data_IF_721121541099
#
_entry.id   IF_721121541099
#
_cell.length_a   1.000
_cell.length_b   1.000
_cell.length_c   1.000
_cell.angle_alpha   90.00
_cell.angle_beta   90.00
_cell.angle_gamma   90.00
#
_symmetry.space_group_name_H-M   'P 1'
#
loop_
_entity.id
_entity.type
_entity.pdbx_description
1 polymer ?
#
# COMPACT_ATOMS: atom_id res chain seq x y z
N UNK A 1 -8.86 -14.68 -15.08
CA UNK A 1 -9.13 -13.75 -15.20
C UNK A 1 -8.61 -12.63 -15.09
N UNK A 2 -8.58 -11.30 -15.86
CA UNK A 2 -7.49 -10.40 -15.52
C UNK A 2 -8.36 -9.42 -14.39
N UNK A 3 -7.14 -9.02 -13.46
CA UNK A 3 -7.57 -7.96 -11.97
C UNK A 3 -7.23 -6.94 -12.02
N UNK A 4 -7.55 -6.08 -11.47
CA UNK A 4 -7.10 -4.32 -11.54
C UNK A 4 -6.62 -4.72 -10.00
N UNK A 5 -4.86 -3.88 -9.78
CA UNK A 5 -4.52 -3.85 -9.26
C UNK A 5 -3.93 -2.70 -8.62
N UNK A 6 -3.84 -2.56 -7.41
CA UNK A 6 -4.30 -1.00 -7.25
C UNK A 6 -2.30 -1.08 -5.94
N UNK A 7 -1.11 -0.39 -6.18
CA UNK A 7 -0.55 -0.21 -5.77
C UNK A 7 -0.22 0.80 -4.79
N UNK A 8 -0.43 1.39 -3.63
CA UNK A 8 0.02 2.21 -3.02
C UNK A 8 1.56 2.30 -2.43
N UNK A 9 2.18 3.06 -2.86
CA UNK A 9 3.78 3.01 -2.43
C UNK A 9 3.84 4.30 -1.29
N UNK A 10 3.85 4.08 -0.11
CA UNK A 10 3.99 4.87 1.10
C UNK A 10 5.31 5.37 1.21
N UNK A 11 6.17 4.85 0.33
CA UNK A 11 7.55 5.66 0.38
C UNK A 11 7.54 7.38 -0.04
N UNK A 12 8.46 8.21 0.66
CA UNK A 12 8.21 9.82 0.36
C UNK A 12 9.34 9.61 -0.48
N UNK A 13 10.71 8.50 -0.61
CA UNK A 13 11.66 9.04 -1.69
C UNK A 13 11.30 7.98 -3.04
N UNK A 14 11.03 9.20 -4.06
CA UNK A 14 11.12 8.82 -5.34
C UNK A 14 12.37 7.87 -5.54
N UNK A 15 12.09 6.29 -6.01
CA UNK A 15 13.14 5.41 -6.64
C UNK A 15 13.72 5.04 -5.44
N UNK A 16 12.88 4.82 -3.94
CA UNK A 16 13.76 4.09 -2.12
C UNK A 16 13.22 3.14 -2.39
N UNK A 17 13.98 2.07 -1.65
CA UNK A 17 13.82 0.82 -1.56
C UNK A 17 12.49 0.07 -2.01
N UNK A 18 11.66 0.28 -1.18
CA UNK A 18 9.95 -0.06 -1.02
C UNK A 18 9.53 0.49 -2.65
N UNK A 19 9.44 1.94 -2.89
CA UNK A 19 9.27 2.12 -4.71
C UNK A 19 9.68 1.26 -5.45
N UNK A 20 11.09 1.00 -5.04
CA UNK A 20 11.54 -0.03 -6.52
C UNK A 20 11.09 -1.31 -6.17
N UNK A 21 10.20 -1.84 -5.27
CA UNK A 21 10.10 -3.26 -4.92
C UNK A 21 8.50 -3.05 -5.50
N UNK A 22 7.68 -2.08 -5.60
CA UNK A 22 6.39 -1.97 -5.88
C UNK A 22 6.74 -1.76 -7.82
N UNK A 23 7.68 -1.22 -8.16
CA UNK A 23 8.05 -1.48 -9.50
C UNK A 23 8.36 -2.72 -10.02
N UNK A 24 8.86 -3.54 -9.03
CA UNK A 24 8.92 -4.75 -10.09
C UNK A 24 7.58 -5.59 -9.53
N UNK A 25 6.34 -5.66 -8.44
CA UNK A 25 5.21 -6.10 -8.65
C UNK A 25 4.40 -5.42 -9.14
N UNK A 26 4.84 -4.39 -9.58
CA UNK A 26 3.46 -3.47 -10.88
C UNK A 26 4.37 -4.02 -12.23
N UNK A 27 5.42 -4.68 -12.72
CA UNK A 27 5.88 -5.55 -13.71
C UNK A 27 5.33 -6.77 -14.05
N UNK A 28 5.11 -7.53 -13.14
CA UNK A 28 4.78 -8.57 -12.72
C UNK A 28 3.67 -8.88 -12.65
N UNK A 29 3.14 -7.96 -12.12
CA UNK A 29 1.33 -7.72 -12.63
C UNK A 29 1.06 -8.01 -13.63
N UNK A 30 1.73 -6.83 -14.64
CA UNK A 30 1.40 -6.30 -16.05
C UNK A 30 1.86 -7.94 -16.81
N UNK A 31 3.38 -8.29 -16.90
CA UNK A 31 3.58 -9.43 -17.72
C UNK A 31 2.65 -10.94 -17.47
N UNK A 32 1.83 -10.54 -16.41
CA UNK A 32 0.70 -11.78 -16.08
C UNK A 32 -0.85 -11.45 -16.57
N UNK A 33 -0.73 -10.09 -17.11
CA UNK A 33 -2.04 -9.97 -17.84
C UNK A 33 -3.05 -9.20 -16.81
N UNK A 34 -2.81 -8.69 -16.16
CA UNK A 34 -3.68 -7.69 -14.81
C UNK A 34 -3.30 -6.32 -15.30
N UNK A 35 -4.47 -5.64 -15.04
CA UNK A 35 -5.04 -4.46 -15.02
C UNK A 35 -3.74 -3.83 -13.82
N UNK A 36 -2.82 -2.95 -13.36
CA UNK A 36 -2.01 -2.91 -12.46
C UNK A 36 -1.54 -1.12 -12.53
N UNK A 37 -1.96 -0.36 -11.69
CA UNK A 37 -1.41 0.68 -11.86
C UNK A 37 -0.57 1.04 -10.26
N UNK A 38 0.22 1.88 -9.93
CA UNK A 38 1.07 2.34 -8.95
C UNK A 38 0.58 4.03 -8.35
N UNK A 39 0.36 4.17 -7.03
CA UNK A 39 0.42 5.65 -6.77
C UNK A 39 1.40 5.75 -5.67
N UNK A 40 2.15 6.84 -6.11
CA UNK A 40 3.05 7.48 -4.85
C UNK A 40 2.29 8.09 -4.35
N UNK A 41 2.29 7.77 -3.08
CA UNK A 41 1.45 8.59 -2.08
C UNK A 41 1.92 10.23 -1.92
N UNK A 42 2.99 9.91 -1.59
CA UNK A 42 4.00 11.20 -1.27
C UNK A 42 3.90 12.25 -2.48
N UNK A 43 3.24 11.71 -3.76
CA UNK A 43 3.47 12.82 -5.08
C UNK A 43 1.58 13.31 -4.97
N UNK A 44 0.81 12.87 -4.15
CA UNK A 44 -0.54 13.01 -3.80
C UNK A 44 -0.40 14.03 -2.49
N UNK A 45 -1.82 15.09 -2.59
CA UNK A 45 -2.32 16.20 -1.75
C UNK A 45 -3.19 15.06 -0.62
N UNK A 46 -3.26 14.58 0.25
CA UNK A 46 -3.76 14.05 1.11
C UNK A 46 -3.39 14.25 2.87
N UNK A 47 -4.47 15.28 3.06
CA UNK A 47 -4.43 15.87 4.41
C UNK A 47 -4.82 14.91 4.83
N UNK A 48 -4.42 14.57 6.43
CA UNK A 48 -4.77 13.75 7.62
C UNK A 48 -6.10 13.99 8.00
N UNK A 49 -7.25 13.04 8.13
CA UNK A 49 -8.36 12.54 8.57
C UNK A 49 -8.45 13.78 9.72
N UNK A 50 -9.06 14.78 9.87
CA UNK A 50 -9.77 15.76 11.21
C UNK A 50 -10.65 15.15 12.10
N UNK A 51 -11.39 13.51 11.85
CA UNK A 51 -12.09 13.34 12.75
C UNK A 51 -13.86 14.21 12.46
N UNK A 52 -13.90 14.87 11.50
CA UNK A 52 -15.42 15.76 12.34
C UNK A 52 -16.57 15.20 11.89
N UNK A 53 -16.78 13.74 11.35
CA UNK A 53 -17.83 13.44 10.90
C UNK A 53 -18.30 13.15 10.07
N UNK A 54 -18.00 14.86 8.96
CA UNK A 54 -19.10 15.20 7.99
C UNK A 54 -19.15 14.48 6.81
N UNK A 55 -18.65 13.41 6.57
CA UNK A 55 -18.67 12.39 5.82
C UNK A 55 -19.91 11.21 5.76
N UNK A 56 -19.94 10.54 7.42
CA UNK A 56 -21.06 10.48 7.97
C UNK A 56 -22.55 10.49 7.63
N UNK A 57 -22.69 11.93 7.45
CA UNK A 57 -23.71 12.74 6.97
C UNK A 57 -23.97 13.10 5.78
N UNK A 58 -23.18 13.21 4.89
CA UNK A 58 -23.07 13.51 3.68
C UNK A 58 -22.62 12.45 2.63
N UNK A 59 -22.95 11.13 2.39
CA UNK A 59 -22.91 10.15 1.80
C UNK A 59 -21.61 9.88 1.17
N UNK A 60 -20.58 10.09 1.92
CA UNK A 60 -19.42 9.32 2.08
C UNK A 60 -18.46 11.01 1.26
N UNK A 61 -19.22 12.02 1.24
CA UNK A 61 -18.03 13.07 0.70
C UNK A 61 -17.52 13.32 1.90
N UNK A 62 -16.25 14.03 2.06
CA UNK A 62 -14.72 14.26 2.88
C UNK A 62 -14.99 15.99 2.76
N UNK A 63 -14.54 16.80 3.72
CA UNK A 63 -14.77 18.02 3.95
C UNK A 63 -13.43 18.72 3.03
N UNK A 64 -12.05 17.77 3.09
CA UNK A 64 -11.42 17.81 2.07
C UNK A 64 -10.90 17.38 0.48
N UNK A 65 -10.78 18.91 0.20
CA UNK A 65 -10.91 18.45 -1.35
C UNK A 65 -9.79 18.51 -2.10
N UNK A 66 -8.99 17.18 -1.88
CA UNK A 66 -7.59 16.64 -2.02
C UNK A 66 -8.02 15.52 -3.08
N UNK A 67 -6.96 15.02 -3.16
CA UNK A 67 -6.56 13.61 -4.02
C UNK A 67 -6.91 12.58 -3.40
N UNK A 68 -7.61 12.49 -2.22
CA UNK A 68 -7.84 11.55 -1.77
C UNK A 68 -9.67 10.36 -1.94
N UNK A 69 -9.81 11.51 -2.70
CA UNK A 69 -11.22 11.08 -3.49
C UNK A 69 -11.17 10.10 -4.62
N UNK A 70 -10.38 10.27 -5.46
CA UNK A 70 -9.75 9.19 -6.61
C UNK A 70 -8.53 7.96 -6.24
N UNK A 71 -8.16 8.32 -4.92
CA UNK A 71 -7.48 7.43 -4.52
C UNK A 71 -8.34 6.31 -3.60
N UNK A 72 -9.38 6.91 -3.01
CA UNK A 72 -10.26 5.56 -2.30
C UNK A 72 -11.49 5.49 -3.53
N UNK A 73 -11.49 6.29 -4.36
CA UNK A 73 -12.50 5.16 -5.67
C UNK A 73 -11.79 3.98 -6.18
N UNK A 74 -10.15 4.26 -6.36
CA UNK A 74 -9.31 3.33 -6.86
C UNK A 74 -9.29 1.52 -5.94
N UNK A 75 -9.29 2.28 -4.51
CA UNK A 75 -8.99 0.87 -3.89
C UNK A 75 -10.71 0.65 -4.30
N UNK A 76 -11.56 1.24 -3.68
CA UNK A 76 -12.98 0.50 -4.16
C UNK A 76 -13.16 -0.28 -5.62
N UNK A 77 -12.59 -0.04 -6.43
CA UNK A 77 -12.41 -0.34 -8.29
C UNK A 77 -11.45 -1.84 -8.19
N UNK A 78 -10.81 -1.52 -7.13
CA UNK A 78 -9.71 -2.73 -7.10
C UNK A 78 -9.90 -4.15 -6.48
N UNK A 79 -9.42 -5.36 -7.22
CA UNK A 79 -9.87 -6.27 -6.75
C UNK A 79 -8.24 -6.53 -5.52
N UNK A 80 -7.38 -6.10 -6.09
CA UNK A 80 -5.82 -6.22 -5.24
C UNK A 80 -5.72 -5.07 -4.98
N UNK A 81 -5.22 -4.80 -3.44
CA UNK A 81 -4.56 -3.33 -3.07
C UNK A 81 -3.15 -4.01 -2.56
N UNK A 82 -1.75 -3.51 -2.73
CA UNK A 82 -0.43 -3.57 -2.73
C UNK A 82 -0.37 -2.48 -1.69
N UNK A 83 -0.17 -2.68 -0.12
CA UNK A 83 -0.07 -1.68 0.52
C UNK A 83 1.50 -1.64 1.04
N UNK A 84 2.43 -0.42 0.51
CA UNK A 84 4.24 -0.92 0.43
C UNK A 84 4.30 0.74 1.48
N UNK A 85 5.23 0.12 2.30
CA UNK A 85 5.85 1.16 3.40
C UNK A 85 7.40 0.78 3.48
N UNK A 86 7.80 1.85 3.59
CA UNK A 86 9.52 1.49 4.52
C UNK A 86 8.99 1.45 6.09
N UNK A 87 9.87 0.96 6.58
CA UNK A 87 9.68 1.08 7.63
C UNK A 87 10.00 2.19 8.73
N UNK A 88 9.59 2.85 9.38
CA UNK A 88 9.69 4.41 9.87
C UNK A 88 9.68 3.98 11.91
N UNK A 89 10.49 3.96 12.75
CA UNK A 89 9.96 3.84 13.93
C UNK A 89 9.02 2.94 14.35
N UNK A 90 9.63 1.84 14.09
CA UNK A 90 8.45 0.32 13.75
C UNK A 90 7.43 0.23 13.49
N UNK A 91 6.73 1.84 12.11
CA UNK A 91 5.36 1.86 11.60
C UNK A 91 5.80 2.34 10.10
N UNK A 92 4.11 2.07 9.76
CA UNK A 92 4.47 2.77 8.18
C UNK A 92 4.47 4.46 8.35
N UNK A 93 4.72 4.73 7.16
CA UNK A 93 4.84 6.14 6.94
C UNK A 93 3.97 6.97 6.90
N UNK A 94 3.82 8.54 7.64
CA UNK A 94 2.47 8.94 7.68
C UNK A 94 2.12 9.44 6.42
N UNK A 95 3.03 9.44 5.73
CA UNK A 95 1.65 9.70 4.44
C UNK A 95 0.90 8.77 3.63
N UNK A 96 1.19 7.03 3.88
CA UNK A 96 0.38 5.97 4.10
C UNK A 96 -0.56 5.73 5.11
N UNK A 97 -0.42 6.44 6.53
CA UNK A 97 -1.46 6.11 7.10
C UNK A 97 -2.30 7.35 7.27
N UNK A 98 -2.22 8.29 6.56
CA UNK A 98 -2.99 9.33 6.11
C UNK A 98 -4.46 9.14 5.09
N UNK A 99 -3.94 8.41 3.89
CA UNK A 99 -4.10 7.30 2.61
C UNK A 99 -5.61 6.54 3.96
N UNK A 100 -4.84 5.81 5.16
CA UNK A 100 -5.70 4.74 5.42
C UNK A 100 -7.01 5.19 6.03
N UNK A 101 -6.44 6.18 6.76
CA UNK A 101 -7.63 6.85 7.69
C UNK A 101 -8.46 7.41 7.31
N UNK A 102 -8.26 8.52 6.39
CA UNK A 102 -9.17 8.93 4.69
C UNK A 102 -9.99 7.96 4.56
N UNK A 103 -9.59 6.78 4.39
CA UNK A 103 -11.04 5.32 3.39
C UNK A 103 -12.38 5.41 4.20
N UNK A 104 -12.28 5.71 6.01
CA UNK A 104 -13.04 6.10 6.63
C UNK A 104 -14.47 7.08 6.44
N UNK A 105 -14.12 7.34 5.40
CA UNK A 105 -15.36 8.02 4.48
C UNK A 105 -16.66 7.31 3.69
N UNK A 106 -15.86 6.35 2.98
CA UNK A 106 -16.24 4.87 2.28
C UNK A 106 -15.82 3.85 2.39
N UNK A 107 -15.04 3.53 3.67
CA UNK A 107 -14.87 2.02 4.06
C UNK A 107 -15.33 1.16 4.31
N UNK A 108 -16.83 0.91 4.52
CA UNK A 108 -17.61 -0.61 3.56
C UNK A 108 -17.42 -0.73 2.58
N UNK A 109 -17.31 0.43 1.28
CA UNK A 109 -17.08 0.08 -0.05
C UNK A 109 -16.09 -0.29 -0.27
N UNK A 110 -15.05 -0.82 0.37
CA UNK A 110 -13.48 -1.56 -0.08
C UNK A 110 -13.85 -3.00 0.64
N UNK A 111 -14.13 -3.60 -0.04
CA UNK A 111 -14.46 -5.09 0.45
C UNK A 111 -14.42 -6.00 -0.56
N UNK A 112 -14.02 -7.61 -0.08
CA UNK A 112 -13.87 -8.37 -0.67
C UNK A 112 -12.35 -8.23 -1.59
N UNK A 113 -11.15 -7.59 -0.69
CA UNK A 113 -9.99 -7.37 -1.47
C UNK A 113 -8.93 -8.69 -1.14
N UNK A 114 -7.74 -8.51 -2.30
CA UNK A 114 -6.57 -9.55 -2.01
C UNK A 114 -5.73 -7.96 -1.49
N UNK A 115 -4.73 -8.42 -0.29
CA UNK A 115 -3.90 -7.68 0.05
C UNK A 115 -2.51 -8.51 -0.16
N UNK A 116 -1.93 -7.62 -0.84
CA UNK A 116 -0.12 -7.70 -0.21
C UNK A 116 0.69 -6.64 0.32
N UNK A 117 1.53 -7.28 1.26
CA UNK A 117 2.40 -6.13 1.78
C UNK A 117 3.57 -5.91 1.72
N UNK A 118 4.67 -4.97 1.11
CA UNK A 118 5.37 -4.88 0.73
C UNK A 118 6.52 -3.51 1.97
N UNK A 119 7.55 -4.26 3.20
CA UNK A 119 8.07 -3.39 3.62
C UNK A 119 9.74 -3.20 3.36
N UNK A 120 10.30 -2.02 4.08
CA UNK A 120 12.07 -2.26 3.35
C UNK A 120 12.43 -1.28 4.61
N UNK A 121 13.18 -1.87 5.41
CA UNK A 121 14.45 -1.33 6.49
C UNK A 121 15.57 -1.66 6.38
N UNK A 122 15.79 -0.70 7.56
CA UNK A 122 17.72 -0.72 7.68
C UNK A 122 18.02 -1.86 8.60
N UNK A 123 17.15 -2.67 9.15
CA UNK A 123 17.54 -3.51 10.24
C UNK A 123 17.85 -4.92 9.29
N UNK A 124 18.53 -5.85 9.42
CA UNK A 124 18.59 -7.02 9.10
C UNK A 124 17.61 -8.03 9.79
N UNK A 125 17.41 -7.71 11.05
CA UNK A 125 16.07 -8.23 11.89
C UNK A 125 14.59 -8.55 11.68
N UNK A 126 14.18 -9.50 10.70
CA UNK A 126 12.93 -9.61 10.35
C UNK A 126 11.51 -8.85 11.60
N UNK A 127 12.03 -9.23 12.68
CA UNK A 127 10.81 -8.90 13.41
C UNK A 127 10.66 -7.40 13.65
N UNK A 128 11.56 -6.72 13.01
CA UNK A 128 11.36 -5.22 13.19
C UNK A 128 10.65 -4.12 12.63
N UNK A 129 9.89 -5.59 11.54
CA UNK A 129 8.85 -5.43 10.69
C UNK A 129 7.47 -5.63 11.01
N UNK A 130 7.22 -6.22 12.06
CA UNK A 130 6.45 -6.80 12.96
C UNK A 130 5.03 -5.89 13.26
N UNK A 131 5.57 -4.81 13.91
CA UNK A 131 4.75 -3.29 14.16
C UNK A 131 4.24 -2.82 12.74
N UNK A 132 4.82 -2.82 11.85
CA UNK A 132 4.31 -2.19 10.58
C UNK A 132 3.28 -3.29 9.73
N UNK A 133 3.47 -4.11 9.89
CA UNK A 133 2.92 -5.47 8.96
C UNK A 133 1.55 -5.78 10.13
N UNK A 134 1.77 -5.35 11.45
CA UNK A 134 0.68 -5.47 12.27
C UNK A 134 -0.26 -4.02 11.88
N UNK A 135 0.31 -2.65 11.36
CA UNK A 135 -1.14 -2.27 10.94
C UNK A 135 -0.97 -2.14 9.13
N UNK A 136 -0.66 -2.71 8.93
CA UNK A 136 -1.38 -3.04 7.65
C UNK A 136 -2.71 -4.10 8.26
N UNK A 137 -2.51 -5.17 8.50
CA UNK A 137 -3.33 -6.28 9.05
C UNK A 137 -4.51 -5.63 9.39
N UNK A 138 -4.38 -4.69 10.40
CA UNK A 138 -5.37 -4.15 11.28
C UNK A 138 -6.21 -3.36 10.43
N UNK A 139 -5.79 -2.65 9.29
CA UNK A 139 -6.29 -1.86 8.56
C UNK A 139 -7.09 -3.48 7.38
N UNK A 140 -6.31 -4.10 6.99
CA UNK A 140 -6.98 -5.49 6.19
C UNK A 140 -8.36 -6.00 7.13
N UNK A 141 -8.76 -6.14 8.19
CA UNK A 141 -9.10 -6.75 9.47
C UNK A 141 -10.84 -5.74 9.46
N UNK A 142 -10.23 -4.27 9.22
CA UNK A 142 -11.51 -3.73 8.80
C UNK A 142 -12.41 -4.14 7.79
N UNK A 143 -11.87 -4.61 6.71
CA UNK A 143 -11.94 -4.82 5.21
C UNK A 143 -13.13 -6.46 4.98
N UNK A 144 -14.14 -5.90 4.66
CA UNK A 144 -15.17 -7.22 4.80
C UNK A 144 -14.81 -8.02 3.40
N UNK A 145 -14.34 -9.35 4.02
CA UNK A 145 -14.16 -10.12 2.86
C UNK A 145 -12.15 -9.87 2.48
N UNK A 146 -11.69 -9.44 2.89
CA UNK A 146 -9.59 -9.42 2.85
C UNK A 146 -9.42 -10.45 2.96
N UNK A 147 -8.31 -10.78 2.43
CA UNK A 147 -7.40 -12.01 2.46
C UNK A 147 -6.55 -11.58 1.56
N UNK A 148 -5.15 -11.76 3.11
CA UNK A 148 -3.99 -11.29 2.91
C UNK A 148 -3.20 -12.59 1.90
N UNK A 149 -2.38 -11.99 1.02
CA UNK A 149 -2.37 -13.10 0.17
C UNK A 149 -0.61 -12.97 -0.62
N UNK A 150 0.15 -11.84 0.31
CA UNK A 150 1.60 -12.52 -0.21
C UNK A 150 2.25 -11.07 0.86
N UNK A 151 3.28 -11.24 1.71
CA UNK A 151 4.48 -10.59 2.67
C UNK A 151 5.52 -10.84 2.04
N UNK A 152 6.13 -8.81 1.53
CA UNK A 152 7.76 -9.34 1.08
C UNK A 152 8.36 -8.33 2.44
N UNK A 153 9.20 -8.85 3.59
CA UNK A 153 10.42 -8.24 4.16
C UNK A 153 11.26 -7.69 3.60
N UNK A 154 11.96 -7.04 2.88
CA UNK A 154 13.48 -6.34 2.64
C UNK A 154 14.08 -5.74 3.69
N UNK A 155 14.81 -6.34 4.91
CA UNK A 155 15.81 -5.71 6.00
C UNK A 155 16.94 -5.89 5.14
N UNK A 156 17.93 -5.17 6.00
CA UNK A 156 18.92 -4.21 5.77
C UNK A 156 19.53 -3.48 4.34
N UNK A 157 18.50 -2.89 4.14
CA UNK A 157 18.44 -2.25 2.96
C UNK A 157 18.50 -0.37 3.39
N UNK A 158 19.48 0.59 3.63
CA UNK A 158 19.40 2.20 4.10
C UNK A 158 19.32 2.86 3.34
N UNK A 159 20.26 2.60 2.08
CA UNK A 159 20.46 3.22 1.06
C UNK A 159 19.58 3.13 -0.26
N UNK A 160 18.94 4.41 -0.94
CA UNK A 160 18.09 4.47 -1.79
C UNK A 160 18.91 3.20 -2.91
N UNK A 161 17.99 2.39 -2.89
CA UNK A 161 18.55 1.46 -4.78
C UNK A 161 19.29 0.55 -3.95
N UNK A 162 19.62 0.20 -2.69
CA UNK A 162 20.29 -0.65 -2.12
C UNK A 162 19.66 -2.57 -2.61
N UNK A 163 18.59 -2.23 -2.36
CA UNK A 163 17.26 -3.41 -2.97
C UNK A 163 17.61 -4.10 -4.32
N UNK A 164 18.14 -3.10 -4.90
CA UNK A 164 18.47 -3.85 -6.04
C UNK A 164 19.11 -5.05 -6.12
N UNK A 165 19.90 -5.06 -5.33
CA UNK A 165 21.07 -6.03 -5.07
C UNK A 165 20.61 -7.50 -4.28
N UNK A 166 19.39 -7.29 -4.08
CA UNK A 166 18.88 -8.53 -2.94
C UNK A 166 18.07 -9.27 -3.72
N UNK A 167 17.18 -10.63 -2.85
CA UNK A 167 16.62 -11.78 -3.62
C UNK A 167 15.12 -11.01 -3.48
N UNK A 168 14.71 -9.64 -2.79
CA UNK A 168 13.62 -8.89 -2.79
C UNK A 168 13.07 -8.76 -3.92
N UNK A 169 13.85 -8.22 -5.08
CA UNK A 169 13.55 -8.01 -6.33
C UNK A 169 12.71 -8.80 -7.16
N UNK A 170 13.39 -10.10 -7.12
CA UNK A 170 13.07 -11.28 -7.79
C UNK A 170 11.48 -11.66 -7.24
N UNK A 171 11.53 -11.85 -5.80
CA UNK A 171 9.94 -11.88 -4.78
C UNK A 171 9.27 -10.86 -4.83
N UNK A 172 9.38 -9.99 -5.02
CA UNK A 172 8.34 -8.68 -5.75
C UNK A 172 8.04 -8.96 -7.14
N UNK A 173 8.80 -9.32 -8.15
CA UNK A 173 8.30 -9.73 -9.39
C UNK A 173 7.57 -10.59 -9.81
N UNK A 174 7.61 -12.24 -8.75
CA UNK A 174 6.79 -13.38 -8.41
C UNK A 174 5.55 -13.11 -7.85
N UNK A 175 5.87 -11.81 -6.66
CA UNK A 175 4.16 -11.90 -6.06
C UNK A 175 2.96 -11.17 -7.64
N UNK A 176 3.58 -10.17 -7.38
CA UNK A 176 3.19 -9.54 -8.92
C UNK A 176 2.65 -10.36 -9.96
N UNK A 177 3.39 -11.48 -10.24
CA UNK A 177 3.05 -12.38 -11.20
C UNK A 177 2.20 -13.50 -11.02
N UNK A 178 1.94 -14.10 -9.47
CA UNK A 178 0.82 -14.65 -8.94
C UNK A 178 -0.32 -14.38 -8.45
N UNK A 179 -0.79 -13.18 -8.84
CA UNK A 179 -1.51 -12.25 -8.25
C UNK A 179 -2.71 -12.96 -9.01
#
# INVERSE_FOLDING_TARGET
MSKKVLILSGSPRKGGNSDILCDEFLRGAQDAGHKAEKIRVAEKKVAPCSGCYYCSTHGGACVHKDDMADILQKMIDADVIVLASPVYFYSISAQLKAVIDRTVARWPEVKDKEFYYITTMADEEKSSADTTLACFRGYADCVEGAAEKGVLVAGGVYEPGAVRNTSAMAQAYEMGRNV
#
